data_IF_874069547724
#
_entry.id   IF_874069547724
#
_cell.length_a   1.000
_cell.length_b   1.000
_cell.length_c   1.000
_cell.angle_alpha   90.00
_cell.angle_beta   90.00
_cell.angle_gamma   90.00
#
_symmetry.space_group_name_H-M   'P 1'
#
loop_
_entity.id
_entity.type
_entity.pdbx_description
1 polymer ?
#
# COMPACT_ATOMS: atom_id res chain seq x y z
N UNK A 1 13.85 32.49 -1.01
CA UNK A 1 12.72 33.16 -0.31
C UNK A 1 11.19 32.97 -1.11
N UNK A 2 10.30 32.56 -0.75
CA UNK A 2 8.76 32.79 -0.98
C UNK A 2 8.20 31.59 -0.48
N UNK A 3 8.11 31.38 1.14
CA UNK A 3 6.60 31.94 2.47
C UNK A 3 5.63 30.39 2.09
N UNK A 4 5.64 29.80 2.81
CA UNK A 4 4.73 28.90 3.19
C UNK A 4 3.40 29.23 3.32
N UNK A 5 2.58 28.35 3.25
CA UNK A 5 1.12 28.44 2.93
C UNK A 5 0.12 28.01 4.46
N UNK A 6 -0.19 28.40 5.06
CA UNK A 6 -0.93 27.60 6.05
C UNK A 6 -2.13 27.76 6.26
N UNK A 7 -3.09 27.09 6.38
CA UNK A 7 -4.19 27.02 6.46
C UNK A 7 -5.01 25.66 6.55
N UNK A 8 -4.97 25.21 8.14
CA UNK A 8 -6.62 25.09 8.74
C UNK A 8 -6.81 23.51 8.60
N UNK A 9 -7.11 23.01 9.86
CA UNK A 9 -7.78 22.21 10.16
C UNK A 9 -8.89 21.76 9.58
N UNK A 10 -9.76 20.60 9.50
CA UNK A 10 -10.93 20.05 9.89
C UNK A 10 -11.06 19.23 10.62
N UNK A 11 -12.02 20.19 11.63
CA UNK A 11 -12.82 19.70 12.79
C UNK A 11 -13.66 18.91 12.01
N UNK A 12 -14.06 17.44 12.26
CA UNK A 12 -15.10 16.92 12.51
C UNK A 12 -15.81 16.95 13.63
N UNK A 13 -17.41 17.72 14.31
CA UNK A 13 -17.91 17.58 15.14
C UNK A 13 -19.11 16.69 14.87
N UNK A 14 -19.00 15.66 16.07
CA UNK A 14 -20.08 14.86 16.10
C UNK A 14 -20.42 15.04 17.89
N UNK A 15 -22.11 15.51 17.55
CA UNK A 15 -22.32 16.07 19.19
C UNK A 15 -23.07 14.76 19.26
N UNK A 16 -22.53 14.21 20.63
CA UNK A 16 -23.54 13.69 21.21
C UNK A 16 -23.58 14.11 23.07
N UNK A 17 -24.78 14.34 23.47
CA UNK A 17 -25.10 15.51 24.45
C UNK A 17 -25.17 15.02 25.98
N UNK A 18 -24.37 15.66 26.70
CA UNK A 18 -24.44 15.41 28.29
C UNK A 18 -25.29 16.45 28.92
N UNK A 19 -26.41 16.26 29.49
CA UNK A 19 -27.49 16.86 29.92
C UNK A 19 -27.25 16.15 31.75
N UNK A 20 -27.71 17.11 32.50
CA UNK A 20 -27.62 18.16 33.18
C UNK A 20 -26.70 17.76 34.97
N UNK A 21 -26.51 18.86 34.97
CA UNK A 21 -25.38 19.07 36.60
C UNK A 21 -26.68 19.80 37.61
N UNK A 22 -26.90 18.41 38.46
CA UNK A 22 -27.17 19.16 40.45
C UNK A 22 -28.12 20.85 40.25
N UNK A 23 -28.95 20.38 40.85
CA UNK A 23 -29.59 20.86 42.09
C UNK A 23 -30.73 20.11 42.44
N UNK A 24 -30.61 20.05 44.31
CA UNK A 24 -31.18 20.66 44.89
C UNK A 24 -30.71 20.39 46.72
N UNK A 25 -30.29 20.76 47.50
CA UNK A 25 -30.37 20.90 49.04
C UNK A 25 -31.75 19.91 49.88
N UNK A 26 -31.24 19.09 50.54
CA UNK A 26 -32.27 18.67 52.06
C UNK A 26 -33.75 18.96 52.01
N UNK A 27 -34.62 17.54 52.78
CA UNK A 27 -34.94 17.57 53.84
C UNK A 27 -35.25 16.41 54.03
N UNK A 28 -35.40 16.27 55.79
CA UNK A 28 -35.60 14.95 56.54
C UNK A 28 -36.53 14.48 56.25
N UNK A 29 -36.37 13.15 56.30
CA UNK A 29 -37.50 12.23 56.92
C UNK A 29 -37.63 11.14 58.30
N UNK A 30 -38.83 11.08 58.82
CA UNK A 30 -38.80 10.78 60.27
C UNK A 30 -38.31 9.29 60.89
N UNK A 31 -38.33 9.43 61.69
CA UNK A 31 -38.16 8.77 62.79
C UNK A 31 -38.84 7.38 62.61
N UNK A 32 -37.96 6.03 62.18
CA UNK A 32 -38.40 4.65 62.88
C UNK A 32 -37.52 3.70 63.60
N UNK A 33 -37.30 3.65 64.65
CA UNK A 33 -36.69 2.39 65.29
C UNK A 33 -36.91 1.28 64.73
N UNK A 34 -36.58 -0.13 64.76
CA UNK A 34 -36.86 -1.32 64.28
C UNK A 34 -35.34 -2.14 64.51
N UNK A 35 -35.77 -2.85 65.61
CA UNK A 35 -34.11 -4.22 65.65
C UNK A 35 -33.87 -4.93 64.74
N UNK A 36 -32.71 -5.53 64.79
CA UNK A 36 -32.27 -6.30 64.23
C UNK A 36 -32.76 -7.57 63.95
N UNK A 37 -33.02 -8.35 62.74
CA UNK A 37 -32.83 -10.26 62.91
C UNK A 37 -31.23 -10.35 62.01
N UNK A 38 -30.25 -11.28 62.32
CA UNK A 38 -29.10 -11.74 61.69
C UNK A 38 -29.61 -13.05 60.90
N UNK A 39 -30.07 -12.70 59.23
CA UNK A 39 -30.36 -13.74 58.77
C UNK A 39 -28.79 -14.15 58.22
N UNK A 40 -29.21 -15.87 57.79
CA UNK A 40 -27.88 -16.96 57.88
C UNK A 40 -27.26 -16.54 56.43
N UNK A 41 -27.77 -15.86 55.63
CA UNK A 41 -27.63 -15.72 54.02
C UNK A 41 -26.68 -14.41 54.02
N UNK A 42 -25.96 -13.73 55.00
CA UNK A 42 -25.45 -12.55 54.87
C UNK A 42 -24.11 -12.94 54.49
N UNK A 43 -23.31 -13.91 55.36
CA UNK A 43 -22.26 -14.62 55.56
C UNK A 43 -21.62 -15.28 54.14
N UNK A 44 -22.58 -15.97 53.44
CA UNK A 44 -22.85 -16.68 52.32
C UNK A 44 -23.02 -15.46 50.90
N UNK A 45 -23.62 -14.12 51.02
CA UNK A 45 -23.93 -13.13 49.89
C UNK A 45 -22.53 -12.74 50.17
N UNK A 46 -22.00 -12.54 50.86
CA UNK A 46 -20.48 -11.43 51.13
C UNK A 46 -19.49 -12.64 50.78
N UNK A 47 -19.65 -13.93 50.64
CA UNK A 47 -18.45 -14.59 50.38
C UNK A 47 -18.95 -14.87 48.81
N UNK A 48 -20.04 -14.95 48.05
CA UNK A 48 -19.59 -15.13 46.77
C UNK A 48 -19.73 -13.43 45.91
N UNK A 49 -20.03 -12.29 46.79
CA UNK A 49 -19.83 -11.10 46.24
C UNK A 49 -18.08 -10.84 46.00
N UNK A 50 -17.35 -11.47 47.08
CA UNK A 50 -16.25 -11.54 47.03
C UNK A 50 -15.72 -12.22 45.93
N UNK A 51 -16.23 -13.41 45.74
CA UNK A 51 -15.60 -14.67 44.60
C UNK A 51 -15.93 -13.67 43.72
N UNK A 52 -17.45 -13.12 43.53
CA UNK A 52 -17.30 -12.32 41.58
C UNK A 52 -16.77 -11.63 41.43
N UNK A 53 -16.19 -10.69 42.95
CA UNK A 53 -15.39 -9.51 42.28
C UNK A 53 -14.08 -9.60 42.19
N UNK A 54 -13.76 -10.90 42.62
CA UNK A 54 -11.97 -11.53 42.45
C UNK A 54 -12.43 -12.20 41.39
N UNK A 55 -13.44 -12.79 40.52
CA UNK A 55 -12.84 -13.04 39.44
C UNK A 55 -13.35 -12.37 38.06
N UNK A 56 -13.98 -11.19 38.55
CA UNK A 56 -14.41 -9.80 37.64
C UNK A 56 -12.90 -9.37 37.45
N UNK A 57 -11.83 -9.53 38.40
CA UNK A 57 -11.06 -8.64 38.67
C UNK A 57 -9.78 -9.42 37.85
N UNK A 58 -9.48 -11.25 38.00
CA UNK A 58 -8.90 -11.72 36.76
C UNK A 58 -9.37 -11.80 35.26
N UNK A 59 -10.78 -11.72 34.98
CA UNK A 59 -11.22 -11.46 33.85
C UNK A 59 -10.91 -10.10 33.42
N UNK A 60 -10.50 -9.04 33.79
CA UNK A 60 -10.05 -7.53 33.53
C UNK A 60 -8.55 -7.65 33.21
N UNK A 61 -7.59 -8.37 33.96
CA UNK A 61 -6.66 -8.61 34.13
C UNK A 61 -6.11 -9.70 32.77
N UNK A 62 -6.71 -10.32 32.66
CA UNK A 62 -6.79 -11.65 31.23
C UNK A 62 -6.97 -10.56 30.36
N UNK A 63 -7.70 -9.96 30.25
CA UNK A 63 -8.27 -9.12 28.99
C UNK A 63 -7.20 -8.34 28.51
N UNK A 64 -6.63 -7.17 29.54
CA UNK A 64 -5.21 -6.62 29.40
C UNK A 64 -4.29 -6.92 28.88
N UNK A 65 -3.66 -8.30 29.61
CA UNK A 65 -2.44 -9.04 29.08
C UNK A 65 -2.17 -9.64 28.27
N UNK A 66 -4.03 -10.00 27.68
CA UNK A 66 -3.72 -10.54 26.11
C UNK A 66 -3.71 -9.59 25.07
N UNK A 67 -4.46 -8.85 25.48
CA UNK A 67 -4.79 -7.01 24.40
C UNK A 67 -3.16 -6.06 24.39
N UNK A 68 -2.24 -6.43 25.85
CA UNK A 68 -0.97 -5.89 25.59
C UNK A 68 0.08 -6.87 24.82
N UNK A 69 -0.11 -7.98 24.70
CA UNK A 69 0.76 -9.22 24.49
C UNK A 69 0.47 -9.17 23.07
N UNK A 70 -1.17 -9.41 22.32
CA UNK A 70 -1.36 -8.81 20.65
C UNK A 70 -0.90 -7.78 20.51
N UNK A 71 -1.26 -6.70 21.09
CA UNK A 71 -0.73 -5.28 20.31
C UNK A 71 1.12 -5.34 20.38
N UNK A 72 1.53 -5.58 21.35
CA UNK A 72 2.99 -6.32 21.29
C UNK A 72 3.53 -6.68 20.23
N UNK A 73 2.66 -7.47 19.82
CA UNK A 73 3.66 -9.13 19.22
C UNK A 73 3.01 -8.31 17.61
N UNK A 74 1.75 -7.42 17.13
CA UNK A 74 1.45 -6.91 15.97
C UNK A 74 2.29 -5.64 15.94
N UNK A 75 2.81 -5.18 17.13
CA UNK A 75 3.35 -4.00 16.98
C UNK A 75 5.08 -4.13 15.87
N UNK A 76 5.52 -5.19 16.98
CA UNK A 76 6.87 -5.88 16.82
C UNK A 76 6.76 -6.16 15.22
N UNK A 77 6.08 -7.23 14.67
CA UNK A 77 5.91 -7.76 12.93
C UNK A 77 6.24 -6.67 12.69
N UNK A 78 5.05 -5.48 12.83
CA UNK A 78 4.72 -4.19 11.82
C UNK A 78 6.38 -3.54 11.90
N UNK A 79 7.32 -3.31 12.73
CA UNK A 79 8.15 -2.44 13.05
C UNK A 79 9.24 -3.70 12.48
N UNK A 80 9.46 -5.00 12.11
CA UNK A 80 10.33 -5.94 11.76
C UNK A 80 10.31 -5.65 9.71
N UNK A 81 8.97 -5.87 9.82
CA UNK A 81 8.56 -5.59 8.27
C UNK A 81 9.04 -4.31 7.64
N UNK A 82 9.05 -3.35 8.54
CA UNK A 82 9.18 -1.83 8.14
C UNK A 82 10.52 -1.87 8.24
N UNK A 83 11.72 -2.52 8.93
CA UNK A 83 13.14 -2.59 8.87
C UNK A 83 13.88 -3.41 7.77
N UNK A 84 13.17 -4.10 7.57
CA UNK A 84 13.62 -5.08 6.50
C UNK A 84 13.39 -4.81 4.76
N UNK A 85 12.56 -3.69 4.64
CA UNK A 85 11.66 -3.55 3.59
C UNK A 85 12.37 -1.99 3.66
N UNK A 86 12.93 -1.55 4.72
CA UNK A 86 13.91 -0.17 4.51
C UNK A 86 14.85 -0.52 4.28
N UNK A 87 15.78 -1.90 4.61
CA UNK A 87 17.00 -1.83 4.44
C UNK A 87 17.18 -2.62 3.00
N UNK A 88 16.28 -2.99 2.40
CA UNK A 88 16.18 -3.47 1.21
C UNK A 88 15.77 -2.32 -0.10
N UNK A 89 15.38 -1.38 0.25
CA UNK A 89 15.13 0.20 -0.14
C UNK A 89 16.32 0.73 -0.18
N UNK A 90 17.19 0.43 0.81
CA UNK A 90 18.28 1.28 1.11
C UNK A 90 19.54 1.05 0.38
N UNK A 91 19.44 -0.37 0.09
CA UNK A 91 20.38 -1.52 -1.22
C UNK A 91 19.44 -1.19 -1.58
N UNK A 92 18.78 -0.85 -2.85
CA UNK A 92 18.29 -0.96 -4.04
C UNK A 92 18.59 0.73 -4.37
N UNK A 93 18.14 1.59 -4.01
CA UNK A 93 18.54 3.16 -3.90
C UNK A 93 19.81 3.23 -4.29
N UNK A 94 21.62 2.33 -3.44
CA UNK A 94 22.48 2.27 -3.73
C UNK A 94 22.89 1.79 -4.76
N UNK A 95 22.06 0.93 -5.49
CA UNK A 95 22.40 0.56 -6.70
C UNK A 95 21.92 1.47 -7.20
N UNK A 96 21.26 2.32 -7.79
CA UNK A 96 20.79 3.43 -8.52
C UNK A 96 18.88 3.15 -9.06
N UNK A 97 18.31 2.09 -8.47
CA UNK A 97 17.19 2.03 -8.47
C UNK A 97 16.05 3.12 -7.84
N UNK A 98 14.96 3.16 -8.79
CA UNK A 98 14.12 4.02 -8.00
C UNK A 98 12.80 3.25 -7.54
N UNK A 99 12.17 3.29 -6.41
CA UNK A 99 11.32 2.65 -5.16
C UNK A 99 9.97 3.23 -6.24
N UNK A 100 9.19 2.57 -6.68
CA UNK A 100 7.70 3.07 -7.15
C UNK A 100 6.48 2.05 -7.31
N UNK A 101 5.67 2.42 -6.09
CA UNK A 101 4.73 1.28 -5.40
C UNK A 101 4.00 -0.20 -6.56
N UNK A 102 4.14 -1.29 -6.05
CA UNK A 102 5.31 -1.97 -4.80
C UNK A 102 6.24 -2.76 -5.51
N UNK A 103 7.49 -1.74 -6.42
CA UNK A 103 8.32 -2.34 -6.99
C UNK A 103 9.24 -1.06 -7.12
N UNK A 104 10.69 -1.81 -7.62
CA UNK A 104 11.81 -0.94 -7.74
C UNK A 104 11.65 -0.84 -9.34
N UNK A 105 12.64 -0.01 -9.87
CA UNK A 105 12.52 0.14 -11.04
C UNK A 105 14.30 0.96 -11.60
N UNK A 106 14.73 -0.24 -12.54
CA UNK A 106 15.75 0.50 -12.86
C UNK A 106 15.80 1.50 -14.31
N UNK A 107 16.40 2.37 -14.16
CA UNK A 107 16.47 2.96 -16.28
C UNK A 107 17.68 3.51 -15.91
N UNK A 108 18.05 2.60 -17.65
CA UNK A 108 19.47 2.46 -18.26
C UNK A 108 19.33 3.81 -18.51
N UNK A 109 21.15 3.91 -18.44
CA UNK A 109 22.07 5.03 -18.87
C UNK A 109 22.69 4.85 -20.44
N UNK A 110 22.08 3.69 -21.71
CA UNK A 110 22.50 3.02 -22.49
C UNK A 110 21.15 2.62 -23.66
N UNK A 111 21.02 3.26 -24.62
CA UNK A 111 20.29 2.31 -25.69
C UNK A 111 20.54 0.90 -26.05
N UNK A 112 19.81 -0.01 -26.13
CA UNK A 112 19.51 -1.56 -26.64
C UNK A 112 18.38 -1.82 -27.42
N UNK A 113 18.87 -3.08 -27.80
CA UNK A 113 17.90 -3.44 -28.77
C UNK A 113 16.86 -4.14 -27.63
N UNK A 114 15.93 -4.28 -27.61
CA UNK A 114 14.33 -4.84 -26.74
C UNK A 114 14.97 -6.42 -26.10
N UNK A 115 15.72 -7.04 -26.75
CA UNK A 115 16.02 -8.21 -26.45
C UNK A 115 17.12 -8.02 -25.58
N UNK A 116 18.23 -7.22 -25.57
CA UNK A 116 19.42 -7.28 -25.38
C UNK A 116 18.90 -6.34 -23.77
N UNK A 117 18.29 -5.27 -24.21
CA UNK A 117 17.50 -4.67 -22.89
C UNK A 117 16.94 -5.92 -21.46
N UNK A 118 16.08 -6.58 -22.53
CA UNK A 118 15.54 -7.43 -21.69
C UNK A 118 16.21 -8.21 -20.87
N UNK A 119 17.15 -9.02 -21.65
CA UNK A 119 18.54 -10.18 -20.86
C UNK A 119 19.55 -9.10 -20.01
N UNK A 120 19.23 -7.58 -19.96
CA UNK A 120 20.05 -7.12 -19.00
C UNK A 120 18.92 -7.05 -17.51
N UNK A 121 17.83 -6.73 -17.65
CA UNK A 121 16.92 -6.75 -16.74
C UNK A 121 16.89 -7.83 -16.08
N UNK A 122 17.10 -9.47 -16.51
CA UNK A 122 16.48 -10.41 -16.51
C UNK A 122 18.20 -10.88 -15.93
N UNK A 123 19.44 -10.12 -15.96
CA UNK A 123 20.42 -10.34 -15.38
C UNK A 123 20.63 -9.71 -13.79
N UNK A 124 19.98 -8.67 -13.14
CA UNK A 124 19.55 -8.40 -12.53
C UNK A 124 18.47 -8.40 -11.34
N UNK A 125 17.83 -9.71 -11.92
CA UNK A 125 16.91 -10.49 -11.59
C UNK A 125 15.60 -9.62 -11.31
N UNK A 126 15.70 -8.89 -12.52
CA UNK A 126 14.08 -8.03 -12.71
C UNK A 126 13.87 -8.76 -14.16
N UNK A 127 12.52 -8.20 -14.77
CA UNK A 127 12.68 -7.90 -16.31
C UNK A 127 12.33 -6.60 -16.69
N UNK A 128 11.90 -6.52 -18.06
CA UNK A 128 11.30 -5.22 -18.43
C UNK A 128 10.11 -5.11 -17.95
N UNK A 129 9.51 -3.78 -17.47
CA UNK A 129 9.00 -2.80 -17.03
C UNK A 129 6.92 -3.44 -17.64
N UNK A 130 6.24 -3.96 -16.82
CA UNK A 130 5.29 -3.97 -16.43
C UNK A 130 4.27 -2.89 -16.31
N UNK A 131 3.01 -2.33 -17.52
CA UNK A 131 2.39 -1.08 -16.96
C UNK A 131 1.03 -1.66 -16.71
N UNK A 132 0.55 -1.71 -15.62
CA UNK A 132 -1.10 -2.38 -15.38
C UNK A 132 -1.65 -1.01 -14.86
N UNK A 133 -0.99 -0.36 -14.27
CA UNK A 133 -2.02 0.56 -13.83
C UNK A 133 -1.87 2.13 -14.31
N UNK A 134 -2.67 3.49 -14.39
CA UNK A 134 -2.44 4.83 -14.28
C UNK A 134 -1.14 5.40 -13.72
N UNK A 135 -1.21 5.14 -12.34
CA UNK A 135 -0.02 5.22 -11.53
C UNK A 135 1.62 4.99 -11.79
N UNK A 136 1.57 3.54 -12.56
CA UNK A 136 2.59 2.85 -13.69
C UNK A 136 3.00 4.02 -14.46
N UNK A 137 1.73 3.71 -15.49
CA UNK A 137 1.88 4.91 -16.78
C UNK A 137 2.79 6.28 -16.80
N UNK A 138 2.26 6.90 -15.59
CA UNK A 138 2.61 8.54 -15.62
C UNK A 138 4.29 8.32 -14.42
N UNK A 139 4.01 7.58 -14.19
CA UNK A 139 5.52 7.25 -13.24
C UNK A 139 6.91 6.71 -14.38
N UNK A 140 6.69 6.40 -15.48
CA UNK A 140 7.23 6.10 -16.34
C UNK A 140 7.93 6.54 -17.49
N UNK A 141 6.30 7.64 -17.76
CA UNK A 141 6.48 8.82 -18.58
C UNK A 141 7.87 9.52 -18.20
N UNK A 142 7.32 10.08 -16.94
CA UNK A 142 8.54 11.37 -16.27
C UNK A 142 9.68 11.21 -16.48
N UNK A 143 10.10 9.90 -16.76
CA UNK A 143 11.86 9.84 -17.31
C UNK A 143 12.36 10.69 -18.20
N UNK A 144 11.30 10.94 -19.30
CA UNK A 144 11.02 11.53 -20.38
C UNK A 144 12.39 11.72 -21.58
N UNK A 145 12.26 9.92 -21.70
CA UNK A 145 13.04 9.41 -22.71
C UNK A 145 12.11 8.56 -23.60
N UNK A 146 12.60 8.08 -24.44
CA UNK A 146 12.45 6.85 -26.03
C UNK A 146 12.79 5.46 -24.77
N UNK A 147 11.82 4.53 -24.57
CA UNK A 147 12.14 3.73 -23.23
C UNK A 147 11.28 2.40 -24.11
N UNK A 148 11.79 1.47 -23.92
CA UNK A 148 11.38 0.22 -23.73
C UNK A 148 10.65 -0.40 -22.53
N UNK A 149 9.53 -0.81 -22.97
CA UNK A 149 8.55 -1.91 -21.86
C UNK A 149 8.43 -3.41 -21.88
N UNK A 150 7.62 -4.02 -21.20
CA UNK A 150 7.62 -5.44 -21.20
C UNK A 150 6.68 -6.03 -22.64
N UNK A 151 6.12 -5.33 -23.23
CA UNK A 151 4.81 -5.38 -23.71
C UNK A 151 5.39 -5.74 -25.07
N UNK A 152 5.36 -7.11 -26.10
CA UNK A 152 4.92 -7.35 -26.89
C UNK A 152 4.07 -8.30 -28.22
N UNK A 153 4.12 -7.90 -29.14
CA UNK A 153 3.09 -8.91 -30.22
C UNK A 153 3.32 -10.07 -29.83
N UNK A 154 2.39 -11.18 -29.68
CA UNK A 154 2.34 -12.52 -29.94
C UNK A 154 2.18 -12.81 -31.50
N UNK A 155 2.44 -14.36 -31.48
CA UNK A 155 2.48 -14.87 -32.58
C UNK A 155 1.33 -14.37 -33.88
N UNK A 156 0.23 -14.06 -32.98
CA UNK A 156 -1.49 -13.89 -33.92
C UNK A 156 -1.30 -11.94 -33.74
N UNK A 157 -1.03 -11.53 -35.15
CA UNK A 157 -1.55 -10.20 -35.45
C UNK A 157 -1.68 -9.57 -34.59
N UNK A 158 -2.23 -8.31 -33.91
CA UNK A 158 -3.01 -7.27 -32.99
C UNK A 158 -2.79 -7.85 -31.52
N UNK A 159 -2.41 -8.98 -31.35
CA UNK A 159 -2.52 -9.45 -30.00
C UNK A 159 -1.52 -9.50 -29.27
N UNK A 160 -0.94 -8.88 -27.72
CA UNK A 160 0.05 -8.50 -27.19
C UNK A 160 -0.25 -8.84 -25.75
N UNK A 161 1.20 -9.15 -25.58
CA UNK A 161 1.71 -9.97 -24.04
C UNK A 161 2.83 -9.24 -23.19
N UNK A 162 2.74 -9.58 -22.13
CA UNK A 162 4.01 -8.87 -21.43
C UNK A 162 4.61 -9.73 -20.93
N UNK A 163 6.01 -9.59 -20.61
CA UNK A 163 7.22 -10.84 -20.56
C UNK A 163 6.87 -11.58 -19.57
N UNK A 164 5.54 -11.46 -18.25
CA UNK A 164 5.20 -12.39 -17.56
C UNK A 164 4.63 -13.38 -18.18
N UNK A 165 4.14 -12.97 -19.77
CA UNK A 165 3.06 -13.83 -20.31
C UNK A 165 1.65 -13.89 -20.19
N UNK A 166 1.37 -12.50 -19.40
CA UNK A 166 0.15 -11.90 -18.88
C UNK A 166 -0.60 -11.41 -20.46
N UNK A 167 -1.89 -11.86 -20.79
CA UNK A 167 -2.45 -10.72 -22.10
C UNK A 167 -2.71 -9.24 -21.47
N UNK A 168 -2.32 -7.94 -22.90
CA UNK A 168 -3.25 -7.30 -22.57
C UNK A 168 -4.07 -6.64 -22.04
N UNK A 169 -4.38 -5.88 -21.07
CA UNK A 169 -5.57 -5.70 -20.50
C UNK A 169 -6.50 -4.19 -20.35
N UNK A 170 -5.01 -3.82 -20.66
CA UNK A 170 -5.11 -1.95 -20.65
C UNK A 170 -4.00 -1.46 -21.43
N UNK A 171 -4.13 -0.90 -22.40
CA UNK A 171 -3.01 0.24 -23.28
C UNK A 171 -3.28 1.74 -23.07
N UNK A 172 -2.14 1.68 -22.98
CA UNK A 172 -1.74 3.34 -23.22
C UNK A 172 -1.29 4.18 -24.75
N UNK A 173 -1.54 3.35 -25.62
CA UNK A 173 -1.28 3.63 -27.11
C UNK A 173 -1.32 5.34 -27.05
N UNK A 174 -0.45 5.60 -27.92
CA UNK A 174 0.21 6.67 -28.54
C UNK A 174 -1.31 7.03 -29.67
N UNK A 175 -1.39 8.21 -30.14
CA UNK A 175 -2.68 8.59 -31.27
C UNK A 175 -2.09 7.46 -32.36
N UNK A 176 -3.13 6.99 -33.22
CA UNK A 176 -2.79 6.30 -34.54
C UNK A 176 -2.21 4.62 -34.13
N UNK A 177 -1.78 4.58 -32.90
CA UNK A 177 -0.91 3.35 -32.62
C UNK A 177 -2.01 2.24 -31.74
N UNK A 178 -1.93 0.88 -31.88
CA UNK A 178 -0.25 0.26 -32.79
C UNK A 178 -1.01 0.75 -34.29
N UNK A 179 0.51 0.71 -35.15
CA UNK A 179 -0.09 0.96 -36.49
C UNK A 179 0.76 -0.17 -37.55
N UNK A 180 1.75 -1.01 -36.94
CA UNK A 180 2.76 -1.53 -38.18
C UNK A 180 3.03 -1.16 -38.90
N UNK A 181 3.37 0.13 -39.14
CA UNK A 181 4.00 1.16 -40.01
C UNK A 181 4.72 0.52 -40.79
N UNK A 182 4.25 0.98 -42.07
CA UNK A 182 4.86 0.09 -43.66
C UNK A 182 5.11 -1.25 -43.51
N UNK A 183 4.09 -1.99 -42.98
CA UNK A 183 3.75 -3.48 -43.02
C UNK A 183 5.16 -4.12 -42.54
N UNK A 184 6.18 -3.56 -41.57
CA UNK A 184 6.74 -3.67 -40.64
C UNK A 184 6.72 -4.66 -39.61
N UNK A 185 7.61 -5.62 -38.93
CA UNK A 185 7.33 -6.43 -37.94
C UNK A 185 7.45 -5.61 -36.38
N UNK A 186 6.88 -4.49 -36.30
CA UNK A 186 7.08 -3.86 -34.82
C UNK A 186 6.24 -4.63 -33.78
N UNK A 187 7.48 -5.61 -33.51
CA UNK A 187 6.72 -6.58 -32.42
C UNK A 187 6.70 -6.18 -30.52
N UNK A 188 7.68 -5.00 -31.21
CA UNK A 188 7.87 -4.41 -29.53
C UNK A 188 7.29 -3.03 -29.40
N UNK A 189 7.55 -2.49 -28.00
CA UNK A 189 6.58 -1.65 -27.57
C UNK A 189 7.64 -0.33 -26.57
N UNK A 190 7.59 0.63 -27.32
CA UNK A 190 7.99 2.12 -26.58
C UNK A 190 7.46 3.00 -25.97
N UNK A 191 8.08 3.85 -24.95
CA UNK A 191 7.57 4.82 -24.48
C UNK A 191 7.94 6.00 -25.46
N UNK A 192 7.37 6.36 -26.26
CA UNK A 192 7.93 7.44 -27.14
C UNK A 192 7.40 8.87 -26.92
N UNK A 193 5.68 9.44 -27.23
CA UNK A 193 4.86 10.71 -27.01
C UNK A 193 5.08 10.97 -25.65
N UNK A 194 5.63 10.61 -24.65
CA UNK A 194 5.87 10.92 -23.35
C UNK A 194 5.22 12.29 -22.27
N UNK A 195 5.22 12.65 -23.21
CA UNK A 195 4.33 14.39 -22.68
C UNK A 195 2.79 14.08 -22.90
N UNK A 196 2.45 12.75 -23.02
CA UNK A 196 1.08 12.41 -23.06
C UNK A 196 0.79 11.60 -22.09
N UNK A 197 -0.42 11.29 -21.57
CA UNK A 197 -1.01 9.60 -21.08
C UNK A 197 -0.50 8.33 -21.90
N UNK A 198 -1.24 8.92 -23.10
CA UNK A 198 -1.34 8.05 -24.26
C UNK A 198 -0.29 7.89 -24.68
N UNK A 199 1.29 7.06 -24.83
CA UNK A 199 2.43 7.31 -25.28
C UNK A 199 2.79 6.39 -25.62
N UNK A 200 2.36 5.10 -25.71
CA UNK A 200 3.19 3.85 -26.66
C UNK A 200 3.01 3.97 -27.82
N UNK A 201 4.15 3.34 -28.44
CA UNK A 201 4.52 3.05 -29.89
C UNK A 201 4.76 1.99 -30.41
N UNK A 202 4.41 1.23 -31.23
CA UNK A 202 4.80 0.21 -31.30
C UNK A 202 6.20 0.12 -32.43
N UNK A 203 6.98 -0.53 -32.40
CA UNK A 203 8.44 0.00 -33.33
C UNK A 203 9.05 -1.73 -33.27
N UNK A 204 9.84 -2.09 -34.39
CA UNK A 204 11.06 -2.84 -34.44
C UNK A 204 11.74 -3.23 -33.42
N UNK A 205 11.61 -4.41 -32.76
CA UNK A 205 12.67 -4.91 -31.53
C UNK A 205 13.99 -4.59 -31.88
N UNK A 206 14.47 -4.83 -32.91
CA UNK A 206 16.61 -4.14 -33.15
C UNK A 206 16.54 -2.57 -32.84
N UNK A 207 15.41 -1.73 -32.53
CA UNK A 207 16.19 -0.86 -32.32
C UNK A 207 16.14 -0.28 -31.07
N UNK A 208 17.64 0.95 -31.03
CA UNK A 208 18.12 1.37 -30.13
C UNK A 208 17.82 2.09 -29.39
N UNK A 209 17.08 1.81 -27.93
CA UNK A 209 16.35 2.37 -26.90
C UNK A 209 16.79 2.31 -25.14
N UNK A 210 16.97 3.52 -24.72
CA UNK A 210 16.53 2.96 -23.27
C UNK A 210 15.63 2.01 -22.91
N UNK A 211 15.46 1.05 -21.69
CA UNK A 211 14.79 0.49 -20.83
C UNK A 211 15.04 0.88 -19.32
N UNK A 212 13.50 0.70 -19.40
CA UNK A 212 13.07 0.54 -17.40
C UNK A 212 12.66 -1.21 -17.16
N UNK A 213 13.77 -1.46 -15.79
CA UNK A 213 13.51 -2.80 -15.92
C UNK A 213 12.39 -2.80 -14.80
N UNK A 214 11.84 -3.67 -14.20
CA UNK A 214 10.66 -3.23 -13.14
C UNK A 214 11.12 -4.78 -12.15
N UNK A 215 11.29 -4.98 -10.81
CA UNK A 215 11.69 -5.61 -9.72
C UNK A 215 10.17 -5.59 -8.70
N UNK A 216 9.55 -6.69 -9.04
CA UNK A 216 8.24 -6.47 -8.15
C UNK A 216 8.41 -7.09 -6.54
N UNK A 217 8.75 -6.30 -5.41
CA UNK A 217 8.26 -6.47 -4.06
C UNK A 217 7.65 -7.92 -3.68
N UNK A 218 8.26 -9.34 -3.74
CA UNK A 218 7.67 -10.60 -3.75
C UNK A 218 7.25 -10.54 -2.20
N UNK A 219 5.96 -10.46 -2.29
CA UNK A 219 5.43 -10.43 -1.25
C UNK A 219 5.04 -11.92 -0.84
#
# INVERSE_FOLDING_TARGET
MARVAHREQLEITMDYANLPDVSDRSRSNKHSQGAAAAAPGRKLARLVAVSFGLLCILQAAINISLRFAFYSKTSCIKTVETEELKNLTDQYFQQGWVYFRPSFYYISSIAKSWKDSRDDCLQRGADLAIINTKEEQDFTRNFKKVMWIGLTETAMKGTWKWVDGTPLSKSYWGPDEPNGFEGKNEDCVEINFFDFENSWNDIPCENQNFWICEKKLVS
#
